data_IF_627314461111
#
_entry.id   IF_627314461111
#
_cell.length_a   1.000
_cell.length_b   1.000
_cell.length_c   1.000
_cell.angle_alpha   90.00
_cell.angle_beta   90.00
_cell.angle_gamma   90.00
#
_symmetry.space_group_name_H-M   'P 1'
#
loop_
_entity.id
_entity.type
_entity.pdbx_description
1 polymer ?
#
# COMPACT_ATOMS: atom_id res chain seq x y z
N UNK A 1 -6.56 3.88 -15.89
CA UNK A 1 -6.31 3.32 -14.90
C UNK A 1 -7.18 2.33 -14.89
N UNK A 2 -6.45 1.53 -14.57
CA UNK A 2 -7.03 -0.21 -14.26
C UNK A 2 -6.78 -0.39 -13.20
N UNK A 3 -8.20 -0.48 -12.58
CA UNK A 3 -8.73 -1.16 -11.13
C UNK A 3 -8.41 -1.89 -10.74
N UNK A 4 -7.36 -2.75 -10.25
CA UNK A 4 -7.31 -4.13 -9.80
C UNK A 4 -7.66 -4.68 -8.82
N UNK A 5 -9.15 -5.54 -8.44
CA UNK A 5 -9.33 -5.38 -7.46
C UNK A 5 -8.59 -6.55 -6.84
N UNK A 6 -7.67 -7.47 -7.20
CA UNK A 6 -7.15 -8.27 -5.97
C UNK A 6 -5.88 -7.33 -5.68
N UNK A 7 -5.67 -6.49 -5.55
CA UNK A 7 -4.11 -5.79 -5.25
C UNK A 7 -4.74 -4.84 -4.28
N UNK A 8 -6.18 -4.37 -4.41
CA UNK A 8 -7.01 -3.23 -3.97
C UNK A 8 -7.15 -4.14 -2.64
N UNK A 9 -7.63 -5.55 -2.30
CA UNK A 9 -7.92 -6.30 -1.60
C UNK A 9 -6.81 -7.10 -0.57
N UNK A 10 -5.60 -6.93 -1.44
CA UNK A 10 -4.33 -7.29 -0.39
C UNK A 10 -4.03 -6.01 0.27
N UNK A 11 -3.87 -4.70 -0.47
CA UNK A 11 -3.63 -3.75 0.24
C UNK A 11 -4.50 -3.08 1.66
N UNK A 12 -5.46 -3.31 1.52
CA UNK A 12 -6.71 -3.48 2.65
C UNK A 12 -6.18 -4.53 3.66
N UNK A 13 -6.25 -5.92 3.35
CA UNK A 13 -5.55 -7.04 4.56
C UNK A 13 -3.86 -6.35 5.11
N UNK A 14 -2.97 -5.84 4.21
CA UNK A 14 -2.16 -5.58 4.34
C UNK A 14 -1.77 -4.53 5.46
N UNK A 15 -2.69 -3.09 4.91
CA UNK A 15 -2.76 -2.16 6.16
C UNK A 15 -4.06 -2.69 7.81
N UNK A 16 -4.35 -3.51 7.40
CA UNK A 16 -5.47 -4.40 8.78
C UNK A 16 -4.51 -5.00 9.02
N UNK A 17 -3.76 -6.14 8.92
CA UNK A 17 -2.10 -6.72 9.88
C UNK A 17 -2.03 -5.69 10.65
N UNK A 18 -2.32 -6.39 11.72
CA UNK A 18 -1.69 -5.56 13.14
C UNK A 18 -0.40 -5.84 13.23
N UNK A 19 0.36 -4.65 12.81
CA UNK A 19 1.96 -4.49 13.12
C UNK A 19 2.62 -3.88 14.63
N UNK A 20 2.95 -4.45 14.60
CA UNK A 20 3.86 -3.96 16.18
C UNK A 20 3.52 -2.19 16.58
N UNK A 21 3.15 -1.90 17.27
CA UNK A 21 3.02 0.05 17.31
C UNK A 21 4.27 0.41 17.25
N UNK A 22 3.88 1.29 16.56
CA UNK A 22 5.35 2.26 16.45
C UNK A 22 6.45 1.47 15.16
N UNK A 23 5.88 0.71 14.45
CA UNK A 23 6.86 -0.02 13.35
C UNK A 23 5.68 0.00 12.19
N UNK A 24 6.62 0.74 11.12
CA UNK A 24 5.96 0.77 9.74
C UNK A 24 6.22 -0.36 8.89
N UNK A 25 4.98 -0.71 8.69
CA UNK A 25 5.08 -2.10 7.72
C UNK A 25 5.46 -1.27 5.95
N UNK A 26 6.50 -1.84 5.71
CA UNK A 26 7.04 -1.68 4.25
C UNK A 26 6.38 -2.85 3.76
N UNK A 27 5.49 -2.52 2.66
CA UNK A 27 5.34 -4.11 1.67
C UNK A 27 5.11 -3.49 0.31
N UNK A 28 6.03 -4.43 -0.33
CA UNK A 28 6.47 -4.52 -1.95
C UNK A 28 5.44 -5.31 -2.71
N UNK A 29 4.57 -5.45 -3.51
CA UNK A 29 3.75 -5.55 -4.26
C UNK A 29 4.13 -6.10 -5.69
N UNK A 30 5.70 -6.69 -5.89
CA UNK A 30 6.64 -6.81 -6.21
C UNK A 30 5.39 -7.91 -7.73
N UNK A 31 4.90 -8.91 -7.55
CA UNK A 31 4.10 -9.58 -8.45
C UNK A 31 2.81 -9.03 -9.09
N UNK A 32 2.54 -7.44 -9.07
CA UNK A 32 1.71 -6.87 -9.90
C UNK A 32 2.60 -5.96 -10.69
N UNK A 33 2.18 -5.33 -11.45
CA UNK A 33 2.60 -4.17 -12.29
C UNK A 33 2.53 -2.72 -11.04
N UNK A 34 3.89 -2.17 -11.42
CA UNK A 34 4.25 -1.03 -10.02
C UNK A 34 3.42 0.04 -10.25
N UNK A 35 2.92 0.74 -11.74
CA UNK A 35 1.84 1.48 -11.95
C UNK A 35 0.50 1.21 -11.54
N UNK A 36 0.00 0.12 -11.57
CA UNK A 36 -1.01 -0.45 -11.07
C UNK A 36 -0.83 -0.11 -9.15
N UNK A 37 -0.41 -0.85 -8.93
CA UNK A 37 0.04 -1.02 -7.11
C UNK A 37 0.42 0.26 -6.85
N UNK A 38 0.72 1.65 -7.50
CA UNK A 38 0.91 3.42 -6.97
C UNK A 38 -0.62 3.38 -6.91
N UNK A 39 -1.63 3.40 -7.79
CA UNK A 39 -2.68 4.30 -8.81
C UNK A 39 -3.34 3.72 -7.41
N UNK A 40 -3.74 2.05 -7.40
CA UNK A 40 -4.92 1.13 -6.42
C UNK A 40 -4.46 1.89 -5.04
N UNK A 41 -3.02 2.01 -4.53
CA UNK A 41 -2.79 2.49 -3.47
C UNK A 41 -2.83 3.73 -3.06
N UNK A 42 -2.58 4.96 -3.73
CA UNK A 42 -2.99 5.95 -4.17
C UNK A 42 -4.44 6.27 -3.80
N UNK A 43 -5.20 5.80 -5.14
CA UNK A 43 -6.88 5.92 -4.36
C UNK A 43 -7.40 5.35 -2.88
N UNK A 44 -6.93 4.30 -3.10
CA UNK A 44 -7.25 4.02 -1.42
C UNK A 44 -6.79 4.77 0.03
N UNK A 45 -5.46 5.58 -0.04
CA UNK A 45 -5.16 6.77 0.57
C UNK A 45 -5.99 8.11 0.17
N UNK A 46 -6.11 8.25 -0.88
CA UNK A 46 -7.66 9.43 -1.06
C UNK A 46 -8.88 8.82 -0.75
N UNK A 47 -9.10 8.00 -0.89
CA UNK A 47 -10.17 7.51 -0.30
C UNK A 47 -10.59 7.76 1.12
N UNK A 48 -9.35 7.34 1.82
CA UNK A 48 -9.27 7.49 3.54
C UNK A 48 -9.03 5.91 3.90
N UNK A 49 -9.63 4.93 2.70
CA UNK A 49 -9.66 3.66 3.40
C UNK A 49 -8.30 2.99 4.49
N UNK A 50 -6.97 3.71 3.55
CA UNK A 50 -5.77 3.36 4.28
C UNK A 50 -4.91 4.91 4.63
N UNK A 51 -4.16 4.62 5.71
CA UNK A 51 -3.55 5.61 6.07
C UNK A 51 -1.99 5.23 5.74
N UNK A 52 -1.41 5.32 4.64
CA UNK A 52 -0.13 5.02 4.12
C UNK A 52 0.26 5.91 2.94
N UNK A 53 2.38 5.74 2.88
CA UNK A 53 2.74 6.59 1.46
C UNK A 53 3.69 5.76 1.32
N UNK A 54 3.74 6.37 -0.18
CA UNK A 54 3.93 5.09 -1.55
C UNK A 54 5.32 5.86 -1.96
N UNK A 55 6.27 5.09 -1.93
CA UNK A 55 7.72 5.31 -2.09
C UNK A 55 7.78 4.35 -3.24
N UNK A 56 8.81 5.19 -4.31
CA UNK A 56 9.25 4.98 -5.82
C UNK A 56 11.14 4.93 -5.52
N UNK A 57 11.40 3.44 -5.83
CA UNK A 57 13.16 3.77 -5.52
C UNK A 57 13.49 3.45 -6.81
N UNK A 58 14.48 3.70 -6.96
CA UNK A 58 15.68 3.38 -8.71
C UNK A 58 15.58 1.75 -8.83
N UNK A 59 14.74 1.58 -9.70
CA UNK A 59 14.58 0.10 -10.09
C UNK A 59 13.06 -0.17 -10.47
N UNK A 60 12.09 1.36 -10.49
CA UNK A 60 10.58 1.06 -10.34
C UNK A 60 9.80 0.15 -9.48
N UNK A 61 10.34 -0.05 -8.32
CA UNK A 61 10.07 -0.58 -6.70
C UNK A 61 8.81 0.18 -6.67
N UNK A 62 7.97 -0.25 -6.49
CA UNK A 62 6.94 0.52 -5.50
C UNK A 62 6.74 -0.05 -4.24
N UNK A 63 6.88 0.73 -2.92
CA UNK A 63 6.79 -0.01 -1.89
C UNK A 63 5.46 1.19 -1.19
N UNK A 64 4.56 0.52 -0.33
CA UNK A 64 3.65 0.72 0.31
C UNK A 64 4.04 0.76 2.06
N UNK A 65 4.41 2.36 2.38
CA UNK A 65 4.46 2.61 4.02
C UNK A 65 3.56 2.35 4.81
N UNK A 66 2.89 1.65 5.34
CA UNK A 66 1.83 1.82 5.81
C UNK A 66 1.96 2.24 7.57
N UNK A 67 1.51 3.55 7.94
CA UNK A 67 1.47 4.17 9.07
C UNK A 67 0.45 3.74 9.98
N UNK A 68 1.23 3.27 11.53
CA UNK A 68 0.84 2.88 12.15
C UNK A 68 -0.20 3.08 12.82
N UNK A 69 -1.76 3.00 12.78
CA UNK A 69 -2.69 3.39 13.39
C UNK A 69 -2.39 3.70 14.35
N UNK A 70 -2.38 4.46 15.70
CA UNK A 70 -2.77 4.40 17.27
C UNK A 70 -4.21 4.45 17.67
N UNK A 71 -4.42 3.34 17.91
CA UNK A 71 -5.90 3.09 18.51
C UNK A 71 -6.05 3.66 19.74
#
# INVERSE_FOLDING_TARGET
MTFNPQLETLILEASNRKSPRFVANVINFQQFDQEDVKDTAQKLIEEGEIKATIHFHYNDLCTINFIPQAI
#
